data_IF_372988800741
#
_entry.id   IF_372988800741
#
_cell.length_a   1.000
_cell.length_b   1.000
_cell.length_c   1.000
_cell.angle_alpha   90.00
_cell.angle_beta   90.00
_cell.angle_gamma   90.00
#
_symmetry.space_group_name_H-M   'P 1'
#
loop_
_entity.id
_entity.type
_entity.pdbx_description
1 polymer ?
#
# COMPACT_ATOMS: atom_id res chain seq x y z
N UNK A 1 -4.96 21.12 -17.16
CA UNK A 1 -5.77 20.54 -16.22
C UNK A 1 -4.66 19.90 -15.77
N UNK A 2 -3.73 20.58 -14.56
CA UNK A 2 -3.02 20.11 -13.40
C UNK A 2 -3.93 19.24 -12.38
N UNK A 3 -3.39 17.67 -13.18
CA UNK A 3 -4.05 17.18 -11.76
C UNK A 3 -2.99 16.88 -10.75
N UNK A 4 -3.62 17.42 -9.59
CA UNK A 4 -3.27 18.02 -8.28
C UNK A 4 -2.48 17.28 -7.71
N UNK A 5 -1.33 16.58 -7.78
CA UNK A 5 -0.30 15.64 -7.38
C UNK A 5 -0.62 15.18 -6.12
N UNK A 6 -1.82 14.84 -5.44
CA UNK A 6 -2.22 14.86 -4.11
C UNK A 6 -3.06 13.84 -3.72
N UNK A 7 -3.78 13.65 -4.83
CA UNK A 7 -5.14 12.64 -4.94
C UNK A 7 -4.41 11.45 -5.78
N UNK A 8 -3.05 10.82 -5.55
CA UNK A 8 -3.14 9.97 -6.14
C UNK A 8 -2.54 8.97 -4.89
N UNK A 9 -2.54 9.75 -3.68
CA UNK A 9 -1.92 8.13 -2.62
C UNK A 9 -3.39 7.97 -2.11
N UNK A 10 -4.22 9.09 -2.25
CA UNK A 10 -5.56 8.73 -2.01
C UNK A 10 -6.15 7.10 -2.40
N UNK A 11 -5.99 7.10 -3.53
CA UNK A 11 -6.70 5.74 -4.08
C UNK A 11 -6.12 4.79 -3.74
N UNK A 12 -4.59 4.90 -3.01
CA UNK A 12 -4.16 3.33 -2.34
C UNK A 12 -5.15 3.68 -0.75
N UNK A 13 -4.40 4.42 -0.05
CA UNK A 13 -5.41 5.11 1.89
C UNK A 13 -6.49 4.68 1.29
N UNK A 14 -7.68 4.78 0.99
CA UNK A 14 -8.48 4.98 1.14
C UNK A 14 -9.39 3.39 1.00
N UNK A 15 -8.90 2.65 0.18
CA UNK A 15 -9.40 1.01 0.44
C UNK A 15 -8.20 0.31 1.02
N UNK A 16 -6.93 0.34 1.34
CA UNK A 16 -6.39 0.13 2.70
C UNK A 16 -7.12 0.46 4.08
N UNK A 17 -7.70 1.78 4.47
CA UNK A 17 -8.15 2.22 5.69
C UNK A 17 -9.52 1.56 5.56
N UNK A 18 -10.31 1.48 4.33
CA UNK A 18 -11.79 0.85 4.42
C UNK A 18 -11.57 -0.88 4.70
N UNK A 19 -10.72 -1.35 3.60
CA UNK A 19 -10.29 -3.05 4.09
C UNK A 19 -9.51 -3.25 5.32
N UNK A 20 -8.98 -2.60 5.98
CA UNK A 20 -8.25 -2.91 6.94
C UNK A 20 -7.48 -3.14 7.37
N UNK A 21 -6.62 -2.93 6.28
CA UNK A 21 -4.97 -3.82 5.40
C UNK A 21 -3.81 -3.32 6.07
N UNK A 22 -2.90 -3.61 6.41
CA UNK A 22 -1.74 -3.77 7.21
C UNK A 22 -0.78 -3.16 6.20
N UNK A 23 -0.04 -2.16 7.06
CA UNK A 23 1.24 -1.85 6.06
C UNK A 23 2.05 -2.77 5.16
N UNK A 24 2.32 -3.83 6.22
CA UNK A 24 2.95 -4.94 5.71
C UNK A 24 2.47 -6.13 4.59
N UNK A 25 1.24 -6.46 4.54
CA UNK A 25 0.23 -7.23 3.82
C UNK A 25 0.42 -6.64 2.60
N UNK A 26 -0.06 -5.32 2.13
CA UNK A 26 0.68 -4.07 1.28
C UNK A 26 2.04 -4.08 0.86
N UNK A 27 2.83 -4.26 1.72
CA UNK A 27 4.26 -4.03 1.39
C UNK A 27 4.62 -5.66 0.49
N UNK A 28 4.25 -6.76 1.38
CA UNK A 28 4.37 -8.12 0.82
C UNK A 28 3.79 -7.98 -0.61
N UNK A 29 2.99 -7.52 -0.75
CA UNK A 29 2.18 -7.91 -2.03
C UNK A 29 1.99 -6.96 -3.30
N UNK A 30 2.65 -6.03 -2.93
CA UNK A 30 3.58 -5.02 -3.76
C UNK A 30 4.89 -5.54 -4.08
N UNK A 31 5.74 -5.88 -2.98
CA UNK A 31 7.48 -6.70 -3.50
C UNK A 31 7.09 -7.68 -4.16
N UNK A 32 6.17 -8.72 -4.28
CA UNK A 32 5.73 -10.49 -4.36
C UNK A 32 5.68 -9.83 -6.13
N UNK A 33 4.76 -8.77 -6.34
CA UNK A 33 4.57 -7.85 -7.72
C UNK A 33 5.86 -7.90 -8.89
N UNK A 34 6.66 -7.46 -8.12
CA UNK A 34 8.33 -7.27 -8.91
C UNK A 34 8.92 -5.76 -7.95
N UNK A 35 7.76 -5.18 -6.69
CA UNK A 35 8.33 -3.93 -5.92
C UNK A 35 10.21 -4.07 -6.08
N UNK A 36 10.54 -2.97 -6.04
CA UNK A 36 12.05 -2.90 -5.63
C UNK A 36 12.05 -1.39 -4.41
N UNK A 37 11.04 -1.33 -4.20
CA UNK A 37 11.26 0.17 -3.00
C UNK A 37 10.33 -0.55 -1.48
N UNK A 38 11.33 -0.38 -0.60
CA UNK A 38 11.66 -0.17 0.75
C UNK A 38 9.83 -0.43 1.41
N UNK A 39 9.73 -1.31 2.75
CA UNK A 39 8.60 -1.00 3.27
C UNK A 39 8.49 0.53 4.13
N UNK A 40 9.61 0.83 4.25
CA UNK A 40 9.66 2.64 5.04
C UNK A 40 9.61 3.82 3.88
N UNK A 41 9.80 3.56 2.45
CA UNK A 41 9.58 4.49 1.74
C UNK A 41 7.67 4.23 1.29
N UNK A 42 7.69 3.41 1.19
CA UNK A 42 6.19 2.88 0.98
C UNK A 42 5.56 3.16 2.55
N UNK A 43 6.08 3.58 3.37
CA UNK A 43 4.78 4.13 4.64
C UNK A 43 5.32 5.49 4.14
N UNK A 44 6.50 6.12 4.03
CA UNK A 44 6.38 7.55 3.82
C UNK A 44 5.94 8.00 2.58
N UNK A 45 5.24 7.26 1.68
CA UNK A 45 4.53 7.53 0.73
C UNK A 45 3.32 7.29 1.09
N UNK A 46 2.52 6.61 1.44
CA UNK A 46 1.37 6.81 2.50
C UNK A 46 0.87 8.04 3.69
N UNK A 47 1.68 8.27 4.05
CA UNK A 47 1.80 9.79 4.89
C UNK A 47 1.89 10.87 4.06
N UNK A 48 2.18 10.70 2.84
CA UNK A 48 2.28 12.03 2.27
C UNK A 48 4.02 12.22 1.94
N UNK A 49 4.54 11.68 2.95
CA UNK A 49 6.26 12.16 3.35
C UNK A 49 7.01 12.21 1.93
N UNK A 50 7.06 11.40 0.77
CA UNK A 50 8.09 10.89 -0.08
C UNK A 50 6.74 11.18 -1.17
N UNK A 51 7.39 11.05 -2.59
CA UNK A 51 6.65 10.79 -3.84
C UNK A 51 7.03 9.45 -3.95
N UNK A 52 6.45 8.78 -4.76
CA UNK A 52 7.22 7.74 -5.43
C UNK A 52 7.39 7.43 -6.86
N UNK A 53 8.26 6.92 -7.48
CA UNK A 53 8.07 6.96 -9.09
C UNK A 53 6.64 6.43 -9.67
N UNK A 54 6.41 7.04 -10.79
CA UNK A 54 4.96 6.23 -11.01
C UNK A 54 4.74 4.53 -11.61
N UNK A 55 5.46 4.36 -11.64
CA UNK A 55 5.79 2.74 -11.93
C UNK A 55 5.14 2.09 -10.74
N UNK A 56 5.90 2.24 -9.28
CA UNK A 56 5.89 1.76 -8.08
C UNK A 56 4.25 2.44 -7.53
N UNK A 57 3.53 3.84 -8.57
CA UNK A 57 2.49 3.72 -7.68
C UNK A 57 2.00 3.10 -8.30
N UNK A 58 1.85 2.95 -9.34
CA UNK A 58 0.57 2.18 -10.24
C UNK A 58 0.42 1.45 -9.67
N UNK A 59 2.13 0.19 -9.48
CA UNK A 59 1.82 -1.12 -8.94
C UNK A 59 1.63 -1.34 -7.48
N UNK A 60 1.59 -0.26 -6.55
CA UNK A 60 1.21 -0.66 -5.42
C UNK A 60 -0.61 0.10 -4.89
N UNK A 61 -1.25 0.77 -6.18
CA UNK A 61 -2.55 0.64 -6.14
C UNK A 61 -2.73 -0.35 -7.01
N UNK A 62 -2.42 -1.68 -7.73
CA UNK A 62 -2.95 -2.70 -8.16
C UNK A 62 -2.82 -3.50 -6.84
N UNK A 63 -1.48 -3.78 -6.39
CA UNK A 63 -1.60 -4.63 -5.08
C UNK A 63 -2.64 -4.58 -4.20
N UNK A 64 -3.08 -2.94 -3.78
CA UNK A 64 -3.73 -2.79 -2.97
C UNK A 64 -5.38 -3.11 -3.64
N UNK A 65 -5.62 -2.49 -4.98
CA UNK A 65 -7.18 -3.40 -5.68
C UNK A 65 -7.21 -5.00 -4.90
N UNK A 66 -6.03 -5.76 -5.66
CA UNK A 66 -6.14 -7.20 -5.61
C UNK A 66 -6.14 -7.17 -4.14
N UNK A 67 -5.96 -7.02 -2.95
CA UNK A 67 -5.99 -7.34 -1.75
C UNK A 67 -7.40 -7.12 -1.49
N UNK A 68 -7.88 -5.79 -1.49
CA UNK A 68 -9.46 -5.93 -1.64
C UNK A 68 -10.18 -6.59 -2.28
N UNK A 69 -10.14 -7.05 -3.46
CA UNK A 69 -11.11 -8.03 -4.50
C UNK A 69 -10.91 -9.31 -3.73
N UNK A 70 -9.75 -9.81 -3.47
CA UNK A 70 -9.41 -10.84 -3.15
C UNK A 70 -8.61 -11.09 -2.00
N UNK A 71 -9.51 -10.87 -0.49
CA UNK A 71 -8.94 -11.07 0.58
C UNK A 71 -8.18 -12.10 0.94
N UNK A 72 -7.03 -11.95 1.09
CA UNK A 72 -6.43 -13.35 1.77
C UNK A 72 -6.97 -13.77 3.02
N UNK A 73 -7.64 -15.03 3.44
CA UNK A 73 -8.02 -15.74 4.17
C UNK A 73 -7.54 -15.63 5.72
N UNK A 74 -6.36 -15.16 5.47
CA UNK A 74 -4.94 -15.04 6.73
C UNK A 74 -5.27 -13.90 7.44
N UNK A 75 -6.20 -12.83 7.28
CA UNK A 75 -6.56 -11.99 8.36
C UNK A 75 -6.50 -12.01 9.34
N UNK A 76 -6.45 -13.26 9.82
CA UNK A 76 -6.39 -13.43 11.92
C UNK A 76 -4.85 -14.12 12.25
N UNK A 77 -3.98 -14.57 11.37
CA UNK A 77 -2.77 -15.34 11.56
C UNK A 77 -1.97 -14.20 11.20
N UNK A 78 -1.23 -13.26 11.68
CA UNK A 78 0.42 -12.79 11.54
C UNK A 78 0.39 -11.68 12.73
N UNK A 79 1.54 -12.52 13.53
CA UNK A 79 1.95 -12.00 15.16
C UNK A 79 2.77 -10.61 14.98
N UNK A 80 3.05 -10.24 13.84
CA UNK A 80 3.90 -8.89 13.91
C UNK A 80 3.51 -7.98 14.01
N UNK A 81 3.16 -7.29 15.44
CA UNK A 81 2.53 -5.97 15.39
C UNK A 81 2.05 -5.47 16.96
N UNK A 82 2.22 -5.85 17.99
CA UNK A 82 1.97 -5.48 19.57
C UNK A 82 2.92 -5.43 20.20
N UNK A 83 3.90 -4.64 20.13
CA UNK A 83 4.93 -3.94 21.00
C UNK A 83 6.20 -2.85 20.66
N UNK A 84 5.47 -1.55 20.86
CA UNK A 84 6.89 -0.85 21.28
C UNK A 84 6.40 0.44 21.49
#
# INVERSE_FOLDING_TARGET
MTHGRNDEHLLVLVPIAAAGLSLAEVWVHYFALTGDIGMIEVDAYLHGLMDLPDADRWLLAYAVDELVRFPSHDNASSPFGQDT
#
